data_IF_721937175559
#
_entry.id   IF_721937175559
#
_cell.length_a   1.000
_cell.length_b   1.000
_cell.length_c   1.000
_cell.angle_alpha   90.00
_cell.angle_beta   90.00
_cell.angle_gamma   90.00
#
_symmetry.space_group_name_H-M   'P 1'
#
loop_
_entity.id
_entity.type
_entity.pdbx_description
1 polymer ?
#
# COMPACT_ATOMS: atom_id res chain seq x y z
N UNK A 1 13.97 14.50 -9.43
CA UNK A 1 13.14 14.17 -8.03
C UNK A 1 12.86 12.54 -8.73
N UNK A 2 13.02 11.81 -7.89
CA UNK A 2 12.56 10.13 -7.91
C UNK A 2 11.08 10.08 -7.49
N UNK A 3 9.84 9.87 -8.23
CA UNK A 3 8.84 9.31 -7.60
C UNK A 3 8.95 7.88 -7.24
N UNK A 4 8.54 8.20 -6.21
CA UNK A 4 8.26 6.53 -5.03
C UNK A 4 7.10 5.90 -5.57
N UNK A 5 7.23 4.40 -5.68
CA UNK A 5 5.89 3.74 -5.66
C UNK A 5 4.95 2.77 -4.61
N UNK A 6 4.06 3.49 -3.53
CA UNK A 6 3.97 2.63 -2.87
C UNK A 6 2.58 1.69 -2.64
N UNK A 7 3.27 0.77 -1.86
CA UNK A 7 1.63 -0.14 -1.80
C UNK A 7 1.14 0.53 -0.61
N UNK A 8 -0.52 0.47 0.24
CA UNK A 8 -0.61 0.20 1.48
C UNK A 8 -1.57 -1.22 1.59
N UNK A 9 -1.39 -1.23 2.97
CA UNK A 9 -1.77 -2.89 3.61
C UNK A 9 -3.04 -1.99 4.79
N UNK A 10 -4.19 -2.00 4.44
CA UNK A 10 -5.18 -1.80 5.42
C UNK A 10 -5.61 -0.10 5.63
N UNK A 11 -6.00 -0.23 3.67
CA UNK A 11 -6.44 1.07 3.28
C UNK A 11 -8.01 1.27 4.20
N UNK A 12 -8.83 0.75 4.76
CA UNK A 12 -9.89 0.54 5.41
C UNK A 12 -9.61 1.47 6.77
N UNK A 13 -8.44 1.18 7.06
CA UNK A 13 -7.94 1.99 8.75
C UNK A 13 -8.25 3.39 8.84
N UNK A 14 -8.22 3.31 10.18
CA UNK A 14 -8.69 4.58 10.90
C UNK A 14 -7.30 5.75 10.22
N UNK A 15 -6.10 4.93 9.85
CA UNK A 15 -4.94 5.98 9.99
C UNK A 15 -4.60 6.10 8.59
N UNK A 16 -5.13 4.97 7.58
CA UNK A 16 -5.26 5.31 6.29
C UNK A 16 -5.16 6.95 5.43
N UNK A 17 -5.99 7.46 5.64
CA UNK A 17 -6.47 8.90 4.59
C UNK A 17 -5.31 9.67 4.96
N UNK A 18 -4.35 9.38 6.11
CA UNK A 18 -3.37 10.66 6.40
C UNK A 18 -1.92 9.90 5.62
N UNK A 19 -2.25 8.49 5.51
CA UNK A 19 -1.05 8.16 4.55
C UNK A 19 -1.71 8.52 3.17
N UNK A 20 -2.35 8.03 2.72
CA UNK A 20 -2.95 8.44 1.43
C UNK A 20 -2.77 10.01 1.25
N UNK A 21 -2.80 11.55 2.02
CA UNK A 21 -2.53 12.37 1.42
C UNK A 21 -0.69 12.78 1.68
N UNK A 22 -0.50 12.03 2.94
CA UNK A 22 0.86 12.28 2.67
C UNK A 22 1.27 11.87 1.05
N UNK A 23 1.35 10.78 1.04
CA UNK A 23 1.60 10.18 -0.43
C UNK A 23 1.87 10.94 -1.69
N UNK A 24 0.31 11.66 -2.01
CA UNK A 24 -0.13 12.36 -2.89
C UNK A 24 0.72 13.73 -2.74
N UNK A 25 0.70 14.47 -1.68
CA UNK A 25 1.25 15.75 -1.19
C UNK A 25 2.64 15.61 -1.97
N UNK A 26 3.28 14.56 -1.81
CA UNK A 26 5.00 14.69 -1.72
C UNK A 26 5.45 14.03 -3.29
N UNK A 27 3.90 13.60 -4.35
CA UNK A 27 4.16 13.67 -5.63
C UNK A 27 4.29 12.09 -5.44
N UNK A 28 4.33 11.40 -4.63
CA UNK A 28 4.21 9.74 -5.06
C UNK A 28 3.19 9.19 -5.55
N UNK A 29 3.50 8.13 -6.08
CA UNK A 29 2.20 7.49 -6.54
C UNK A 29 2.17 5.89 -6.09
N UNK A 30 0.66 5.42 -5.83
CA UNK A 30 0.27 4.50 -4.79
C UNK A 30 -0.86 3.71 -6.10
N UNK A 31 0.36 2.03 -6.27
CA UNK A 31 0.29 1.38 -7.13
C UNK A 31 -0.48 0.53 -7.08
N UNK A 32 -0.67 -0.20 -5.11
CA UNK A 32 -1.48 -1.39 -5.11
C UNK A 32 -2.18 -0.75 -3.61
N UNK A 33 -3.06 -1.68 -2.71
CA UNK A 33 -3.81 -1.05 -1.59
C UNK A 33 -4.63 -2.62 -1.56
N UNK A 34 -4.41 -2.86 -0.32
CA UNK A 34 -5.17 -4.40 0.01
C UNK A 34 -5.86 -3.93 1.35
N UNK A 35 -7.02 -4.43 1.55
CA UNK A 35 -7.88 -4.37 3.05
C UNK A 35 -8.87 -5.18 2.65
N UNK A 36 -8.84 -6.09 3.95
CA UNK A 36 -10.34 -7.08 3.87
C UNK A 36 -11.34 -6.75 3.89
N UNK A 37 -11.64 -5.42 3.77
CA UNK A 37 -13.16 -4.42 3.52
C UNK A 37 -12.99 -3.75 2.23
N UNK A 38 -14.05 -4.00 1.97
CA UNK A 38 -14.19 -2.88 0.65
C UNK A 38 -13.90 -1.28 0.43
N UNK A 39 -13.33 -1.04 -0.05
CA UNK A 39 -12.56 0.25 0.35
C UNK A 39 -11.97 1.23 -0.54
N UNK A 40 -13.33 1.01 -1.95
CA UNK A 40 -13.10 1.53 -2.71
C UNK A 40 -12.98 3.16 -3.00
N UNK A 41 -14.38 3.32 -2.51
CA UNK A 41 -14.59 4.45 -1.89
C UNK A 41 -13.46 5.80 -1.19
N UNK A 42 -13.15 5.44 -0.82
CA UNK A 42 -11.86 6.34 0.04
C UNK A 42 -10.38 6.20 -0.95
N UNK A 43 -10.44 5.05 -1.88
CA UNK A 43 -9.48 5.34 -2.89
C UNK A 43 -9.73 6.32 -3.96
N UNK A 44 -10.93 6.18 -4.39
CA UNK A 44 -11.53 7.27 -5.62
C UNK A 44 -11.59 8.17 -5.41
N UNK A 45 -11.00 9.09 -3.89
CA UNK A 45 -10.92 10.46 -3.09
C UNK A 45 -9.29 10.58 -3.65
N UNK A 46 -8.34 9.68 -3.54
CA UNK A 46 -6.64 9.88 -3.79
C UNK A 46 -6.15 9.38 -4.83
N UNK A 47 -6.67 7.99 -5.39
CA UNK A 47 -5.84 7.69 -6.25
C UNK A 47 -6.77 6.71 -6.83
N UNK A 48 -7.61 7.05 -7.89
CA UNK A 48 -8.88 6.17 -8.46
C UNK A 48 -8.20 5.09 -9.35
N UNK A 49 -6.78 5.28 -10.03
CA UNK A 49 -6.17 4.43 -10.82
C UNK A 49 -5.41 3.33 -10.33
N UNK A 50 -5.62 3.47 -8.75
CA UNK A 50 -4.80 2.36 -8.24
C UNK A 50 -5.41 0.84 -7.99
N UNK A 51 -4.75 -0.50 -8.01
CA UNK A 51 -5.48 -1.29 -8.10
C UNK A 51 -5.69 -1.62 -6.35
N UNK A 52 -6.81 -1.99 -6.36
CA UNK A 52 -7.43 -2.65 -5.10
C UNK A 52 -7.65 -3.37 -4.79
N UNK A 53 -7.33 -4.42 -3.78
CA UNK A 53 -7.44 -6.11 -2.90
C UNK A 53 -8.47 -6.12 -2.05
N UNK A 54 -9.09 -7.53 -2.13
CA UNK A 54 -9.96 -7.66 -0.71
C UNK A 54 -9.24 -8.90 -0.43
N UNK A 55 -8.28 -9.90 -1.05
CA UNK A 55 -7.62 -10.87 -0.88
C UNK A 55 -6.05 -10.58 -0.82
N UNK A 56 -5.59 -10.83 0.09
CA UNK A 56 -3.96 -10.87 0.28
C UNK A 56 -2.86 -11.22 -1.00
N UNK A 57 -3.31 -12.41 -0.93
CA UNK A 57 -2.82 -13.29 -1.89
C UNK A 57 -2.79 -12.73 -3.41
N UNK A 58 -3.88 -11.95 -3.95
CA UNK A 58 -3.79 -11.57 -4.96
C UNK A 58 -3.43 -9.96 -4.97
N UNK A 59 -3.74 -9.73 -4.12
CA UNK A 59 -2.31 -8.06 -3.67
C UNK A 59 -1.07 -8.94 -3.92
N UNK A 60 -0.60 -9.70 -3.37
CA UNK A 60 1.12 -10.32 -3.43
C UNK A 60 1.15 -10.73 -4.82
N UNK A 61 0.34 -11.61 -5.18
CA UNK A 61 0.62 -11.94 -6.81
C UNK A 61 0.74 -10.26 -7.90
N UNK A 62 -0.22 -9.48 -7.34
CA UNK A 62 0.05 -8.03 -8.32
C UNK A 62 1.41 -7.53 -7.80
N UNK A 63 2.06 -7.18 -6.38
CA UNK A 63 2.95 -6.63 -6.36
C UNK A 63 4.15 -7.24 -6.76
N UNK A 64 4.12 -8.37 -6.88
CA UNK A 64 4.83 -9.28 -7.39
C UNK A 64 5.67 -9.25 -8.84
N UNK A 65 4.28 -9.49 -9.56
CA UNK A 65 4.44 -8.90 -10.75
C UNK A 65 5.22 -7.50 -11.37
N UNK A 66 4.94 -6.18 -10.49
CA UNK A 66 5.50 -5.01 -10.78
C UNK A 66 7.00 -5.09 -10.49
N UNK A 67 7.18 -6.27 -9.62
CA UNK A 67 9.21 -5.60 -9.49
C UNK A 67 9.72 -5.51 -10.38
N UNK A 68 9.47 -6.31 -11.78
CA UNK A 68 10.40 -6.23 -13.30
C UNK A 68 9.84 -4.72 -13.85
N UNK A 69 9.22 -4.15 -13.64
CA UNK A 69 8.27 -2.90 -13.98
C UNK A 69 9.07 -1.29 -13.62
N UNK A 70 8.59 -0.59 -13.88
CA UNK A 70 8.90 0.71 -13.77
C UNK A 70 7.99 1.26 -12.33
N UNK A 71 6.98 0.24 -12.03
CA UNK A 71 5.43 0.49 -10.99
C UNK A 71 5.97 -0.55 -10.41
N UNK A 72 7.16 -0.86 -9.77
CA UNK A 72 8.15 -1.59 -8.77
C UNK A 72 7.60 -1.16 -7.06
N UNK A 73 6.90 -1.87 -6.20
CA UNK A 73 6.97 -1.08 -4.77
C UNK A 73 8.20 -0.72 -4.05
N UNK A 74 8.47 0.65 -3.83
CA UNK A 74 9.54 1.01 -2.98
C UNK A 74 8.89 1.09 -1.81
N UNK A 75 7.70 1.27 -1.34
CA UNK A 75 7.77 1.39 -0.06
C UNK A 75 6.29 1.29 0.19
N UNK A 76 5.85 0.27 1.46
CA UNK A 76 4.52 -0.56 1.89
C UNK A 76 4.02 0.39 3.24
N UNK A 77 2.85 1.17 3.25
CA UNK A 77 2.28 2.00 4.10
C UNK A 77 1.66 0.68 5.08
N UNK A 78 1.94 0.79 6.40
CA UNK A 78 0.97 -0.58 6.71
C UNK A 78 0.13 0.72 7.87
N UNK A 79 -1.04 -0.16 7.54
CA UNK A 79 -2.34 0.70 8.56
C UNK A 79 -3.07 -0.35 9.53
N UNK A 80 -2.87 -1.48 9.71
CA UNK A 80 -3.31 -2.48 10.10
C UNK A 80 -3.47 -2.33 11.40
N UNK A 81 -4.26 -2.79 12.42
CA UNK A 81 -4.28 -3.26 13.57
C UNK A 81 -2.82 -3.48 14.08
N UNK A 82 -2.44 -3.33 15.57
CA UNK A 82 -0.84 -3.74 15.64
C UNK A 82 -0.91 -5.14 15.74
N UNK A 83 -1.60 -5.93 16.25
CA UNK A 83 -1.55 -7.45 16.07
C UNK A 83 -1.14 -8.19 14.70
N UNK A 84 -1.41 -7.42 13.67
CA UNK A 84 -1.04 -7.31 12.34
C UNK A 84 0.44 -7.26 11.68
N UNK A 85 0.62 -5.89 12.57
CA UNK A 85 1.94 -5.34 12.06
C UNK A 85 3.18 -6.47 11.96
N UNK A 86 3.57 -7.32 12.48
CA UNK A 86 4.67 -8.12 12.57
C UNK A 86 4.78 -8.66 11.25
N UNK A 87 3.67 -9.06 10.90
CA UNK A 87 3.51 -10.07 9.75
C UNK A 87 3.63 -9.53 8.30
N UNK A 88 2.85 -7.93 8.47
CA UNK A 88 2.95 -7.27 7.33
C UNK A 88 4.61 -6.38 7.14
N UNK A 89 4.88 -6.37 8.46
CA UNK A 89 6.26 -5.43 8.43
C UNK A 89 7.31 -6.79 7.34
N UNK A 90 7.38 -7.97 7.48
CA UNK A 90 7.92 -8.93 7.16
C UNK A 90 7.63 -9.35 5.86
N UNK A 91 5.96 -9.34 5.21
CA UNK A 91 5.95 -9.41 4.18
C UNK A 91 6.35 -7.86 2.97
N UNK A 92 6.24 -7.07 3.53
CA UNK A 92 6.81 -5.63 2.90
C UNK A 92 8.78 -6.02 2.75
N UNK A 93 9.33 -6.04 3.39
CA UNK A 93 10.25 -6.74 3.61
C UNK A 93 11.34 -7.58 2.28
N UNK A 94 10.18 -8.77 2.41
CA UNK A 94 10.18 -9.54 1.60
C UNK A 94 9.73 -9.25 -0.15
N UNK A 95 9.28 -8.42 0.30
CA UNK A 95 8.73 -7.32 -0.94
C UNK A 95 10.12 -6.47 -1.71
N UNK A 96 10.91 -6.55 -1.00
CA UNK A 96 12.03 -5.73 -1.45
C UNK A 96 11.75 -4.13 -0.32
N UNK A 97 10.88 -4.20 -0.62
CA UNK A 97 10.14 -2.67 -0.07
C UNK A 97 11.05 -1.88 1.07
N UNK A 98 10.87 -0.83 1.62
CA UNK A 98 11.10 0.13 2.82
C UNK A 98 9.46 -0.22 3.25
N UNK A 99 9.38 -0.30 4.76
CA UNK A 99 8.48 -0.14 5.60
C UNK A 99 7.69 1.01 6.39
N UNK A 100 6.68 1.61 6.26
CA UNK A 100 6.11 2.55 7.02
C UNK A 100 5.56 2.26 8.16
N UNK A 101 5.48 2.02 9.44
CA UNK A 101 4.36 1.76 10.15
C UNK A 101 4.34 2.64 11.37
N UNK A 102 2.75 2.62 11.55
CA UNK A 102 2.45 3.63 12.75
C UNK A 102 1.92 2.58 13.91
N UNK A 103 2.47 3.31 14.81
CA UNK A 103 1.88 2.47 16.10
C UNK A 103 0.71 2.71 16.38
#
# INVERSE_FOLDING_TARGET
MDMKNFAIIGVAGYIAPRHLRAIKDTGNQLVAAYDKFDSVGIMDSYFPNCSFFTEMELFDRHCSKLKKTDERVDMVSICTPNYLHDAHIRYGLRLGADVICEK
#
